data_IF_596006037836
#
_entry.id   IF_596006037836
#
_cell.length_a   1.000
_cell.length_b   1.000
_cell.length_c   1.000
_cell.angle_alpha   90.00
_cell.angle_beta   90.00
_cell.angle_gamma   90.00
#
_symmetry.space_group_name_H-M   'P 1'
#
loop_
_entity.id
_entity.type
_entity.pdbx_description
1 polymer ?
#
# COMPACT_ATOMS: atom_id res chain seq x y z
N UNK A 1 -42.11 13.02 9.27
CA UNK A 1 -42.08 11.86 8.94
C UNK A 1 -40.98 12.02 7.74
N UNK A 2 -40.12 11.74 7.98
CA UNK A 2 -39.11 11.79 6.69
C UNK A 2 -39.60 10.93 6.32
N UNK A 3 -39.90 11.08 4.59
CA UNK A 3 -39.97 10.28 3.32
C UNK A 3 -38.49 9.45 3.27
N UNK A 4 -38.66 8.57 3.77
CA UNK A 4 -37.39 7.08 3.35
C UNK A 4 -37.56 6.94 1.76
N UNK A 5 -36.41 8.01 0.77
CA UNK A 5 -36.06 7.70 -0.38
C UNK A 5 -36.01 6.16 -0.25
N UNK A 6 -36.74 5.35 -1.42
CA UNK A 6 -36.83 3.85 -1.78
C UNK A 6 -35.60 3.61 -1.97
N UNK A 7 -35.04 2.34 -1.59
CA UNK A 7 -33.78 1.85 -2.10
C UNK A 7 -33.33 1.51 -3.82
N UNK A 8 -34.53 1.50 -4.92
CA UNK A 8 -34.47 1.56 -6.37
C UNK A 8 -34.07 2.77 -6.90
N UNK A 9 -34.13 4.21 -5.98
CA UNK A 9 -33.50 5.49 -6.08
C UNK A 9 -32.18 5.48 -6.09
N UNK A 10 -31.35 4.37 -5.51
CA UNK A 10 -30.08 4.74 -5.58
C UNK A 10 -28.98 4.34 -6.58
N UNK A 11 -29.60 3.88 -8.01
CA UNK A 11 -28.77 3.45 -8.73
C UNK A 11 -29.37 4.42 -9.53
N UNK A 12 -28.35 5.30 -9.71
CA UNK A 12 -28.46 6.26 -11.01
C UNK A 12 -27.50 5.86 -11.35
N UNK A 13 -28.14 5.39 -12.65
CA UNK A 13 -27.11 4.63 -13.26
C UNK A 13 -26.35 5.51 -14.32
N UNK A 14 -25.01 5.07 -14.42
CA UNK A 14 -24.20 6.57 -15.64
C UNK A 14 -24.93 5.98 -16.80
N UNK A 15 -25.85 7.19 -17.35
CA UNK A 15 -26.04 7.67 -18.65
C UNK A 15 -25.47 6.52 -19.50
N UNK A 16 -26.09 5.81 -20.80
CA UNK A 16 -25.29 5.24 -21.24
C UNK A 16 -24.47 5.37 -22.34
N UNK A 17 -24.64 6.94 -22.76
CA UNK A 17 -24.09 7.55 -23.81
C UNK A 17 -22.47 8.18 -22.58
N UNK A 18 -22.44 7.80 -21.84
CA UNK A 18 -21.25 8.03 -20.90
C UNK A 18 -20.10 6.62 -21.41
N UNK A 19 -20.26 5.97 -21.44
CA UNK A 19 -19.82 4.57 -21.41
C UNK A 19 -18.76 4.42 -22.29
N UNK A 20 -18.96 4.81 -23.43
CA UNK A 20 -17.40 4.89 -24.45
C UNK A 20 -16.58 5.92 -23.58
N UNK A 21 -16.97 6.93 -22.64
CA UNK A 21 -15.88 7.72 -22.33
C UNK A 21 -15.49 6.97 -20.84
N UNK A 22 -15.95 6.00 -20.77
CA UNK A 22 -15.00 5.07 -19.64
C UNK A 22 -13.94 4.25 -19.98
N UNK A 23 -13.83 3.62 -21.15
CA UNK A 23 -12.79 3.42 -22.05
C UNK A 23 -11.38 4.45 -21.82
N UNK A 24 -10.08 3.68 -22.10
CA UNK A 24 -8.81 4.59 -21.58
C UNK A 24 -8.39 5.16 -20.46
N UNK A 25 -8.91 5.10 -19.49
CA UNK A 25 -8.47 5.50 -17.87
C UNK A 25 -7.39 5.18 -17.92
N UNK A 26 -6.83 6.06 -17.43
CA UNK A 26 -5.29 5.31 -16.73
C UNK A 26 -5.40 4.32 -15.61
N UNK A 27 -4.16 3.47 -15.78
CA UNK A 27 -3.80 2.30 -15.19
C UNK A 27 -2.36 2.46 -14.80
N UNK A 28 -1.98 2.18 -13.68
CA UNK A 28 -0.32 2.05 -13.17
C UNK A 28 -0.48 0.89 -11.85
N UNK A 29 0.65 0.35 -11.73
CA UNK A 29 1.11 -0.99 -10.85
C UNK A 29 2.03 -0.48 -10.25
N UNK A 30 1.99 -0.19 -8.87
CA UNK A 30 3.16 -0.36 -7.95
C UNK A 30 3.28 -2.20 -7.67
N UNK A 31 4.50 -2.59 -7.53
CA UNK A 31 4.55 -4.02 -6.93
C UNK A 31 5.90 -4.34 -5.79
N UNK A 32 5.36 -4.50 -4.58
CA UNK A 32 6.50 -4.79 -3.57
C UNK A 32 6.96 -6.24 -3.81
N UNK A 33 8.25 -6.63 -3.73
CA UNK A 33 9.09 -7.73 -3.23
C UNK A 33 10.04 -8.04 -2.76
N UNK A 34 10.12 -8.57 -1.98
CA UNK A 34 11.73 -8.99 -0.65
C UNK A 34 12.53 -9.85 -1.66
N UNK A 35 13.84 -9.42 -1.81
CA UNK A 35 14.99 -10.29 -2.37
C UNK A 35 15.17 -10.84 -0.77
N UNK A 36 15.51 -12.20 -1.16
CA UNK A 36 15.79 -13.24 -0.58
C UNK A 36 16.90 -14.25 -0.97
N UNK A 37 17.35 -15.03 -0.21
CA UNK A 37 18.43 -16.07 -0.56
C UNK A 37 18.09 -17.25 -1.02
N UNK A 38 18.50 -18.29 -1.04
CA UNK A 38 18.03 -19.79 -1.61
C UNK A 38 17.54 -20.29 -0.61
N UNK A 39 18.16 -20.01 1.25
CA UNK A 39 17.37 -20.29 2.20
C UNK A 39 16.20 -20.13 2.37
N UNK A 40 15.72 -19.21 1.96
CA UNK A 40 14.11 -18.18 2.41
C UNK A 40 14.71 -17.21 3.20
N UNK A 41 15.85 -16.52 4.02
CA UNK A 41 16.46 -15.27 4.49
C UNK A 41 16.10 -13.93 3.66
N UNK A 42 15.73 -12.94 4.32
CA UNK A 42 15.75 -11.72 3.60
C UNK A 42 17.42 -11.22 3.33
N UNK A 43 17.20 -10.88 2.16
CA UNK A 43 18.99 -10.09 1.34
C UNK A 43 19.14 -9.25 2.50
N UNK A 44 20.55 -9.42 3.05
CA UNK A 44 21.32 -8.53 3.79
C UNK A 44 22.79 -7.21 2.76
N UNK A 45 22.26 -8.17 1.30
CA UNK A 45 22.93 -7.41 0.55
C UNK A 45 22.42 -6.10 -0.24
N UNK A 46 23.27 -4.90 -0.24
CA UNK A 46 22.70 -3.50 -0.75
C UNK A 46 21.94 -3.50 -2.06
N UNK A 47 21.44 -2.52 -2.31
CA UNK A 47 20.31 -2.60 -3.26
C UNK A 47 21.56 -2.70 -4.88
N UNK A 48 21.10 -3.69 -5.70
CA UNK A 48 21.75 -3.65 -6.97
C UNK A 48 22.48 -2.65 -7.74
N UNK A 49 23.41 -2.41 -7.68
CA UNK A 49 23.97 -1.21 -8.90
C UNK A 49 23.34 -1.01 -10.50
N UNK A 50 22.79 -2.55 -11.01
CA UNK A 50 22.58 -2.96 -12.46
C UNK A 50 21.16 -2.17 -11.83
N UNK A 51 20.26 -2.13 -10.60
CA UNK A 51 19.03 -1.44 -11.12
C UNK A 51 19.29 0.01 -10.64
N UNK A 52 20.32 0.78 -10.80
CA UNK A 52 20.53 2.36 -10.48
C UNK A 52 20.42 2.87 -9.45
N UNK A 53 19.98 3.63 -8.95
CA UNK A 53 19.66 4.49 -7.63
C UNK A 53 18.71 4.84 -7.27
N UNK A 54 18.09 3.90 -6.53
CA UNK A 54 16.79 3.67 -5.63
C UNK A 54 16.04 5.08 -5.63
N UNK A 55 16.99 6.01 -5.02
CA UNK A 55 16.24 7.47 -4.84
C UNK A 55 15.71 8.19 -5.82
N UNK A 56 16.01 7.96 -7.23
CA UNK A 56 16.05 8.71 -8.52
C UNK A 56 14.81 7.71 -9.45
N UNK A 57 15.34 6.59 -9.16
CA UNK A 57 15.14 5.51 -10.57
C UNK A 57 13.55 5.41 -10.57
N UNK A 58 12.86 5.93 -12.08
CA UNK A 58 11.86 5.59 -12.24
C UNK A 58 10.44 4.48 -11.90
N UNK A 59 11.51 3.62 -12.27
CA UNK A 59 10.61 2.44 -12.27
C UNK A 59 10.97 1.52 -11.10
N UNK A 60 12.33 1.36 -10.59
CA UNK A 60 12.47 0.70 -9.53
C UNK A 60 13.40 0.99 -8.48
N UNK A 61 12.57 1.18 -7.18
CA UNK A 61 12.76 1.70 -6.30
C UNK A 61 12.90 0.36 -4.76
N UNK A 62 13.14 0.96 -3.82
CA UNK A 62 12.69 0.50 -2.64
C UNK A 62 11.56 0.91 -1.81
N UNK A 63 11.10 0.16 -0.99
CA UNK A 63 10.32 0.92 0.03
C UNK A 63 10.89 0.84 1.24
N UNK A 64 10.53 0.30 2.60
CA UNK A 64 10.58 0.34 3.97
C UNK A 64 12.25 0.03 3.51
N UNK A 65 12.65 -1.49 3.53
CA UNK A 65 13.81 -2.36 3.49
C UNK A 65 14.76 -2.78 2.34
N UNK A 66 15.68 -2.01 2.61
CA UNK A 66 16.88 -2.35 1.00
C UNK A 66 16.68 -3.38 0.42
N UNK A 67 16.20 -4.49 1.11
CA UNK A 67 15.88 -5.43 0.46
C UNK A 67 14.00 -5.66 -0.12
N UNK A 68 13.76 -4.65 0.13
CA UNK A 68 12.50 -4.89 -0.74
C UNK A 68 12.02 -3.76 -1.66
N UNK A 69 12.19 -4.49 -2.94
CA UNK A 69 12.51 -4.03 -3.89
C UNK A 69 10.72 -3.25 -4.47
N UNK A 70 10.72 -2.39 -4.68
CA UNK A 70 9.19 -1.56 -5.25
C UNK A 70 9.24 -1.33 -6.81
N UNK A 71 8.73 -2.17 -7.68
CA UNK A 71 8.45 -1.56 -9.02
C UNK A 71 7.14 -1.08 -10.08
N UNK A 72 7.92 0.42 -10.13
CA UNK A 72 6.57 0.93 -10.45
C UNK A 72 6.58 0.94 -12.21
N UNK A 73 5.25 0.95 -12.36
CA UNK A 73 4.43 0.91 -14.11
C UNK A 73 4.31 2.48 -14.53
N UNK A 74 4.70 2.65 -15.54
CA UNK A 74 3.77 3.93 -16.51
C UNK A 74 2.46 4.49 -15.84
N UNK A 75 1.94 5.35 -16.50
CA UNK A 75 0.47 5.18 -16.01
C UNK A 75 -0.18 5.34 -17.94
N UNK A 76 -1.00 3.47 -18.28
CA UNK A 76 -0.97 3.78 -19.38
C UNK A 76 -2.62 3.34 -19.28
N UNK A 77 -3.38 3.57 -20.42
CA UNK A 77 -4.64 3.36 -20.62
C UNK A 77 -5.00 1.94 -21.13
N UNK A 78 -3.89 0.94 -21.83
CA UNK A 78 -4.07 -0.22 -22.49
C UNK A 78 -3.86 -1.18 -20.80
N UNK A 79 -4.33 -2.07 -20.56
CA UNK A 79 -3.87 -2.95 -19.33
C UNK A 79 -3.07 -3.87 -19.49
N UNK A 80 -2.93 -4.44 -21.62
CA UNK A 80 -1.78 -5.30 -21.60
C UNK A 80 -0.89 -4.75 -21.97
N UNK A 81 -0.62 -3.67 -22.31
CA UNK A 81 0.69 -2.88 -22.16
C UNK A 81 1.36 -2.40 -20.79
N UNK A 82 0.43 -2.39 -19.86
CA UNK A 82 0.48 -1.95 -18.46
C UNK A 82 1.06 -3.04 -17.51
N UNK A 83 0.78 -4.28 -17.88
CA UNK A 83 1.30 -5.81 -17.54
C UNK A 83 2.67 -6.12 -18.12
N UNK A 84 2.36 -5.74 -19.30
CA UNK A 84 3.81 -6.19 -20.01
C UNK A 84 5.05 -5.30 -19.59
N UNK A 85 4.83 -3.80 -19.44
CA UNK A 85 5.98 -3.24 -18.72
C UNK A 85 6.29 -4.04 -17.33
N UNK A 86 5.44 -3.91 -16.32
CA UNK A 86 5.57 -4.71 -15.37
C UNK A 86 6.30 -5.90 -15.29
N UNK A 87 6.05 -6.74 -15.96
CA UNK A 87 6.79 -7.84 -16.59
C UNK A 87 8.16 -7.78 -16.89
N UNK A 88 8.27 -6.55 -17.65
CA UNK A 88 9.93 -6.71 -18.36
C UNK A 88 11.11 -6.25 -17.25
N UNK A 89 10.17 -5.14 -15.89
CA UNK A 89 10.68 -4.27 -15.14
C UNK A 89 11.17 -6.13 -14.32
N UNK A 90 10.33 -6.75 -14.31
CA UNK A 90 10.66 -7.81 -13.29
C UNK A 90 11.40 -8.95 -13.96
N UNK A 91 11.49 -9.24 -15.36
CA UNK A 91 12.42 -9.82 -16.46
C UNK A 91 13.61 -9.37 -15.77
N UNK A 92 14.14 -7.50 -15.53
CA UNK A 92 15.07 -6.96 -15.76
C UNK A 92 16.32 -7.10 -14.41
N UNK A 93 14.43 -6.91 -13.32
CA UNK A 93 15.22 -7.40 -11.75
C UNK A 93 16.08 -8.60 -11.65
N UNK A 94 15.17 -10.07 -11.82
CA UNK A 94 15.54 -11.03 -12.08
C UNK A 94 16.83 -11.38 -12.89
N UNK A 95 17.00 -10.77 -13.90
CA UNK A 95 18.49 -10.67 -14.01
C UNK A 95 19.66 -10.20 -13.72
N UNK A 96 19.33 -9.26 -12.35
CA UNK A 96 20.25 -8.47 -11.82
C UNK A 96 20.40 -8.77 -10.20
N UNK A 97 19.35 -9.44 -9.99
CA UNK A 97 19.62 -9.73 -8.19
C UNK A 97 20.45 -10.78 -8.12
N UNK A 98 21.67 -11.44 -8.91
CA UNK A 98 22.26 -12.04 -8.72
C UNK A 98 21.75 -13.73 -8.32
N UNK A 99 22.21 -14.53 -7.08
CA UNK A 99 21.40 -15.79 -6.74
C UNK A 99 20.44 -15.33 -5.67
N UNK A 100 20.02 -14.36 -5.53
CA UNK A 100 18.71 -14.03 -4.89
C UNK A 100 17.59 -14.19 -5.70
N UNK A 101 16.15 -14.39 -4.70
CA UNK A 101 15.06 -14.67 -5.63
C UNK A 101 14.54 -13.35 -4.83
N UNK A 102 12.98 -13.18 -5.20
CA UNK A 102 11.50 -12.20 -5.12
C UNK A 102 10.89 -13.31 -4.64
N UNK A 103 10.62 -12.68 -3.06
CA UNK A 103 9.46 -13.54 -2.46
C UNK A 103 7.86 -13.44 -3.11
N UNK A 104 7.09 -14.25 -3.62
CA UNK A 104 6.40 -14.08 -4.24
C UNK A 104 4.83 -14.31 -3.41
N UNK A 105 5.02 -13.60 -2.35
CA UNK A 105 3.81 -13.75 -1.15
C UNK A 105 4.02 -12.04 -0.06
N UNK A 106 2.56 -11.82 -0.09
CA UNK A 106 2.49 -10.43 0.81
C UNK A 106 3.24 -10.56 2.03
N UNK A 107 3.13 -11.89 2.63
CA UNK A 107 3.70 -12.05 4.28
C UNK A 107 5.60 -12.38 4.28
N UNK A 108 6.11 -11.71 5.21
CA UNK A 108 7.79 -12.26 4.78
C UNK A 108 8.12 -12.77 5.82
N UNK A 109 8.84 -14.00 5.17
CA UNK A 109 9.60 -15.34 5.54
C UNK A 109 10.87 -15.40 6.24
N UNK A 110 11.55 -16.13 6.89
CA UNK A 110 12.83 -16.52 7.25
C UNK A 110 12.66 -15.82 9.09
N UNK A 111 14.19 -14.96 9.10
CA UNK A 111 14.53 -13.92 10.01
C UNK A 111 13.85 -12.86 9.74
N UNK A 112 12.87 -12.57 10.69
CA UNK A 112 12.57 -11.11 10.47
C UNK A 112 12.46 -10.46 12.50
N UNK A 113 13.49 -10.59 12.83
CA UNK A 113 14.04 -9.54 13.72
C UNK A 113 14.83 -8.76 13.43
N UNK A 114 14.40 -7.76 13.85
CA UNK A 114 14.55 -5.69 13.52
C UNK A 114 16.19 -6.45 12.71
N UNK A 115 17.10 -6.64 13.54
CA UNK A 115 18.45 -6.78 13.31
C UNK A 115 18.82 -7.39 11.97
N UNK A 116 18.02 -8.53 11.42
CA UNK A 116 17.88 -8.99 9.58
C UNK A 116 17.24 -7.91 8.77
N UNK A 117 16.49 -7.29 9.40
CA UNK A 117 15.71 -6.50 8.00
C UNK A 117 16.42 -4.79 7.75
N UNK A 118 17.33 -4.74 6.81
CA UNK A 118 18.05 -3.47 6.50
C UNK A 118 17.09 -2.74 6.60
N UNK A 119 17.45 -1.76 6.69
CA UNK A 119 16.26 0.07 6.18
C UNK A 119 17.09 0.31 4.56
N UNK A 120 16.15 0.68 4.19
CA UNK A 120 16.60 1.28 2.73
C UNK A 120 17.22 2.42 2.84
N UNK A 121 18.27 2.38 2.26
CA UNK A 121 19.70 3.36 1.74
C UNK A 121 19.15 4.48 0.55
N UNK A 122 19.56 5.67 0.79
CA UNK A 122 19.12 6.55 -0.27
C UNK A 122 20.75 8.13 -0.97
N UNK A 123 21.39 7.29 -0.03
CA UNK A 123 22.70 8.07 -0.08
C UNK A 123 22.38 9.25 1.00
N UNK A 124 23.57 10.11 0.71
CA UNK A 124 24.39 11.52 1.54
C UNK A 124 23.25 12.41 1.44
N UNK A 125 22.44 12.64 0.36
CA UNK A 125 21.95 13.99 -0.13
C UNK A 125 20.42 14.12 1.21
N UNK A 126 19.81 15.53 1.40
CA UNK A 126 19.59 15.47 2.30
C UNK A 126 17.66 14.80 2.19
N UNK A 127 17.59 15.10 1.14
CA UNK A 127 16.41 13.75 0.27
C UNK A 127 16.62 12.31 0.96
N UNK A 128 17.58 11.56 0.94
CA UNK A 128 17.67 10.49 1.07
C UNK A 128 18.13 10.62 2.53
N UNK A 129 18.75 11.02 2.93
CA UNK A 129 18.66 10.95 4.60
C UNK A 129 17.62 11.14 5.41
N UNK A 130 17.02 12.00 4.72
CA UNK A 130 15.24 12.03 5.17
C UNK A 130 14.55 11.02 5.00
N UNK A 131 14.31 10.63 3.60
CA UNK A 131 13.44 9.22 3.69
C UNK A 131 13.67 8.24 4.48
N UNK A 132 15.40 7.61 4.88
CA UNK A 132 16.09 6.91 5.80
C UNK A 132 15.75 7.01 7.42
N UNK A 133 16.00 8.38 7.60
CA UNK A 133 15.43 8.51 8.72
C UNK A 133 13.97 8.57 9.50
N UNK A 134 12.97 8.87 8.27
CA UNK A 134 11.80 8.31 8.63
C UNK A 134 11.27 6.80 8.19
N UNK A 135 12.40 5.81 7.65
CA UNK A 135 12.12 4.55 8.12
C UNK A 135 13.08 3.91 9.17
N UNK A 136 13.83 4.77 10.19
CA UNK A 136 14.10 4.31 11.20
C UNK A 136 12.97 5.06 12.39
N UNK A 137 12.33 6.30 12.02
CA UNK A 137 10.89 6.26 12.73
C UNK A 137 10.04 5.07 12.51
N UNK A 138 9.82 5.04 11.41
CA UNK A 138 9.07 3.31 11.41
C UNK A 138 9.52 2.20 12.30
N UNK A 139 10.90 1.96 12.41
CA UNK A 139 11.45 0.86 12.96
C UNK A 139 10.98 1.16 14.42
N UNK A 140 11.26 2.11 15.11
CA UNK A 140 11.23 2.57 16.26
C UNK A 140 9.75 2.52 17.07
N UNK A 141 8.54 2.64 15.53
CA UNK A 141 7.30 2.57 16.23
C UNK A 141 6.61 1.56 16.20
N UNK A 142 6.80 0.83 15.39
CA UNK A 142 6.26 -0.26 14.36
C UNK A 142 6.75 -1.86 14.31
N UNK A 143 7.99 -1.65 14.83
CA UNK A 143 9.18 -2.81 14.30
C UNK A 143 9.79 -3.44 12.79
N UNK A 144 10.13 -3.49 12.23
CA UNK A 144 10.97 -3.67 11.08
C UNK A 144 9.91 -4.81 10.44
N UNK A 145 9.90 -5.93 11.36
CA UNK A 145 8.83 -7.03 10.36
C UNK A 145 7.72 -6.88 9.63
N UNK A 146 6.62 -5.59 10.46
CA UNK A 146 5.26 -5.05 9.75
C UNK A 146 6.01 -4.58 8.86
N UNK A 147 6.85 -3.45 8.59
CA UNK A 147 6.99 -2.85 7.45
C UNK A 147 7.87 -3.43 5.91
N UNK A 148 8.08 -4.70 6.18
CA UNK A 148 8.65 -6.03 5.35
C UNK A 148 7.50 -6.86 4.46
N UNK A 149 5.94 -6.55 4.81
CA UNK A 149 4.55 -6.96 4.41
C UNK A 149 4.44 -6.26 2.67
N UNK A 150 5.00 -6.82 1.71
CA UNK A 150 4.80 -6.05 0.55
C UNK A 150 3.21 -6.27 -0.06
N UNK A 151 2.69 -5.32 -0.73
CA UNK A 151 1.60 -5.09 -1.44
C UNK A 151 1.97 -4.92 -2.92
N UNK A 152 0.79 -4.97 -3.40
CA UNK A 152 0.14 -4.13 -4.77
C UNK A 152 -0.74 -3.00 -4.96
N UNK A 153 -0.14 -1.41 -5.17
CA UNK A 153 -0.96 -0.81 -5.28
C UNK A 153 -1.25 -0.35 -6.71
N UNK A 154 -2.65 -0.90 -6.79
CA UNK A 154 -3.39 -0.09 -8.41
C UNK A 154 -4.14 1.31 -7.97
N UNK A 155 -3.11 1.82 -9.48
CA UNK A 155 -3.53 3.45 -9.68
C UNK A 155 -4.87 3.67 -10.66
N UNK A 156 -5.47 4.05 -10.23
CA UNK A 156 -6.16 4.24 -11.16
C UNK A 156 -6.73 5.92 -11.52
N UNK A 157 -7.47 6.40 -12.58
CA UNK A 157 -7.93 7.45 -13.51
C UNK A 157 -8.84 7.37 -14.22
N UNK A 158 -10.42 8.00 -14.41
CA UNK A 158 -11.29 8.00 -15.32
C UNK A 158 -10.40 9.29 -16.30
N UNK A 159 -10.67 9.33 -17.47
CA UNK A 159 -10.91 9.85 -19.12
C UNK A 159 -10.96 11.31 -18.69
N UNK A 160 -9.92 11.91 -18.77
CA UNK A 160 -10.06 13.80 -18.84
C UNK A 160 -11.80 13.69 -19.26
N UNK A 161 -11.49 13.43 -20.20
CA UNK A 161 -13.23 13.39 -21.29
C UNK A 161 -14.47 13.23 -20.84
N UNK A 162 -14.46 12.24 -19.78
CA UNK A 162 -15.08 12.02 -19.03
C UNK A 162 -15.96 13.01 -18.32
N UNK A 163 -15.56 13.62 -17.39
CA UNK A 163 -15.41 14.41 -16.32
C UNK A 163 -16.91 15.95 -17.21
N UNK A 164 -16.36 16.27 -18.01
CA UNK A 164 -17.34 17.32 -18.57
C UNK A 164 -18.24 16.72 -18.92
N UNK A 165 -18.95 15.64 -19.70
CA UNK A 165 -20.16 15.13 -19.63
C UNK A 165 -20.66 14.51 -18.64
N UNK A 166 -20.25 14.17 -17.49
CA UNK A 166 -20.77 13.21 -16.66
C UNK A 166 -21.16 14.76 -15.74
N UNK A 167 -20.78 15.64 -15.26
CA UNK A 167 -20.74 16.79 -14.98
C UNK A 167 -22.32 17.83 -15.58
N UNK A 168 -22.37 17.90 -17.10
CA UNK A 168 -23.38 17.94 -17.71
C UNK A 168 -24.77 16.69 -17.48
N UNK A 169 -24.57 15.59 -17.78
CA UNK A 169 -25.56 14.62 -17.16
C UNK A 169 -26.00 14.92 -15.67
N UNK A 170 -25.54 15.02 -14.73
CA UNK A 170 -25.59 15.09 -13.81
C UNK A 170 -26.17 16.79 -13.07
N UNK A 171 -26.28 17.67 -14.15
CA UNK A 171 -26.76 19.09 -13.70
C UNK A 171 -25.98 19.76 -12.90
N UNK A 172 -25.09 19.57 -12.87
CA UNK A 172 -24.22 20.18 -11.62
C UNK A 172 -23.20 21.62 -12.32
N UNK A 173 -23.37 22.69 -11.44
CA UNK A 173 -23.10 24.00 -11.79
C UNK A 173 -21.67 24.64 -11.07
N UNK A 174 -21.49 23.70 -10.26
CA UNK A 174 -19.51 24.03 -9.71
C UNK A 174 -18.77 24.11 -11.08
N UNK A 175 -17.50 24.52 -10.86
CA UNK A 175 -15.87 24.14 -11.61
C UNK A 175 -15.71 23.11 -11.81
N UNK A 176 -15.30 22.51 -12.95
CA UNK A 176 -14.91 21.10 -13.40
C UNK A 176 -14.07 20.57 -12.49
N UNK A 177 -12.87 21.40 -11.75
CA UNK A 177 -11.77 20.67 -10.58
C UNK A 177 -12.83 20.26 -9.25
N UNK A 178 -13.72 21.55 -8.86
CA UNK A 178 -14.41 21.20 -7.53
C UNK A 178 -15.42 19.89 -8.14
N UNK A 179 -15.94 19.86 -8.92
CA UNK A 179 -16.85 18.32 -9.40
C UNK A 179 -16.23 17.53 -9.22
N UNK A 180 -15.19 17.28 -10.09
CA UNK A 180 -14.10 16.15 -9.75
C UNK A 180 -13.56 15.75 -8.65
N UNK A 181 -12.95 16.68 -8.10
CA UNK A 181 -12.69 16.23 -7.07
C UNK A 181 -13.83 15.65 -5.59
N UNK A 182 -14.82 16.42 -5.97
CA UNK A 182 -16.07 15.95 -5.02
C UNK A 182 -16.66 14.48 -5.53
N UNK A 183 -16.69 14.47 -6.88
CA UNK A 183 -16.89 12.55 -7.23
C UNK A 183 -15.15 11.86 -6.62
N UNK A 184 -14.29 12.13 -6.92
CA UNK A 184 -13.19 11.48 -6.11
C UNK A 184 -13.35 10.93 -4.81
N UNK A 185 -13.34 12.26 -4.03
CA UNK A 185 -13.85 11.72 -2.41
C UNK A 185 -15.25 10.84 -2.39
N UNK A 186 -16.53 10.99 -3.37
CA UNK A 186 -17.39 10.12 -3.34
C UNK A 186 -17.32 8.68 -3.63
N UNK A 187 -16.05 8.20 -5.22
CA UNK A 187 -15.21 7.11 -4.92
C UNK A 187 -14.63 6.60 -3.57
N UNK A 188 -14.11 7.11 -3.38
CA UNK A 188 -13.53 6.64 -1.84
C UNK A 188 -14.08 6.37 -0.87
N UNK A 189 -15.33 7.31 -0.40
CA UNK A 189 -16.32 6.61 0.57
C UNK A 189 -16.93 5.22 -0.15
N UNK A 190 -17.40 5.37 -1.25
CA UNK A 190 -17.58 3.67 -1.89
C UNK A 190 -16.90 2.80 -1.35
N UNK A 191 -15.24 2.76 -1.66
CA UNK A 191 -14.65 2.12 -1.74
C UNK A 191 -14.04 1.48 -0.06
N UNK A 192 -14.17 2.10 0.88
CA UNK A 192 -14.51 2.21 1.91
C UNK A 192 -15.72 1.13 2.21
N UNK A 193 -16.43 1.51 1.76
CA UNK A 193 -18.33 0.30 2.35
C UNK A 193 -17.54 -0.62 1.05
N UNK A 194 -17.17 -1.10 0.29
CA UNK A 194 -17.61 -2.19 -0.22
C UNK A 194 -16.20 -2.68 -0.83
N UNK A 195 -14.65 -2.24 -0.45
CA UNK A 195 -13.61 -2.37 -0.28
C UNK A 195 -13.26 -3.79 -0.14
N UNK A 196 -13.76 -4.14 1.15
CA UNK A 196 -13.55 -5.38 1.60
C UNK A 196 -14.27 -7.09 0.34
N UNK A 197 -14.86 -6.50 -0.22
CA UNK A 197 -14.81 -7.28 -2.09
C UNK A 197 -13.46 -7.79 -2.38
N UNK A 198 -12.33 -6.61 -2.34
CA UNK A 198 -11.61 -7.04 -2.93
C UNK A 198 -10.53 -7.61 -2.45
N UNK A 199 -10.76 -7.56 -0.70
CA UNK A 199 -10.14 -8.81 0.03
C UNK A 199 -10.47 -10.00 0.11
N UNK A 200 -11.92 -10.00 -0.14
CA UNK A 200 -12.65 -10.87 -0.58
C UNK A 200 -12.26 -12.15 -1.28
N UNK A 201 -12.14 -11.50 -2.68
CA UNK A 201 -11.64 -12.03 -3.90
C UNK A 201 -10.49 -12.35 -4.11
N UNK A 202 -9.57 -10.96 -4.10
CA UNK A 202 -7.90 -11.23 -4.29
C UNK A 202 -7.13 -11.32 -3.29
N UNK A 203 -7.75 -11.26 -1.75
CA UNK A 203 -6.45 -12.01 -0.83
C UNK A 203 -6.24 -13.21 -1.14
N UNK A 204 -4.98 -13.15 -0.75
CA UNK A 204 -3.99 -14.28 -0.91
C UNK A 204 -2.63 -14.29 0.07
N UNK A 205 -3.07 -13.94 1.45
CA UNK A 205 -2.70 -14.40 2.59
C UNK A 205 -3.58 -14.69 3.66
N UNK A 206 -3.20 -15.94 3.64
CA UNK A 206 -3.96 -16.58 4.85
C UNK A 206 -3.60 -17.59 6.03
N UNK A 207 -1.95 -17.40 5.38
CA UNK A 207 -1.30 -18.21 6.36
C UNK A 207 0.13 -16.87 6.55
N UNK A 208 0.77 -17.12 7.90
CA UNK A 208 1.85 -16.11 8.27
C UNK A 208 3.04 -17.54 9.02
N UNK A 209 4.42 -16.72 8.95
CA UNK A 209 4.73 -17.67 9.72
C UNK A 209 5.08 -17.71 11.12
N UNK A 210 5.53 -18.88 11.96
CA UNK A 210 5.67 -18.35 13.37
C UNK A 210 6.58 -17.09 13.91
N UNK A 211 7.80 -17.21 12.98
CA UNK A 211 8.76 -16.49 13.16
C UNK A 211 7.71 -14.73 13.13
N UNK A 212 6.85 -14.83 12.12
CA UNK A 212 6.55 -13.70 11.76
C UNK A 212 5.28 -12.93 13.59
N UNK A 213 4.59 -13.89 13.72
CA UNK A 213 4.41 -14.02 15.07
C UNK A 213 4.94 -13.43 16.29
N UNK A 214 6.08 -14.21 16.53
CA UNK A 214 7.25 -14.22 17.63
C UNK A 214 7.89 -12.38 17.52
N UNK A 215 8.13 -11.91 16.21
CA UNK A 215 7.95 -10.54 15.82
C UNK A 215 7.27 -9.31 16.42
N UNK A 216 5.95 -10.27 16.01
CA UNK A 216 4.94 -9.09 16.36
C UNK A 216 4.18 -8.82 17.79
N UNK A 217 4.48 -9.83 18.70
CA UNK A 217 4.46 -9.95 19.63
C UNK A 217 2.81 -9.78 20.16
N UNK A 218 2.04 -10.07 19.08
CA UNK A 218 0.48 -9.61 19.09
C UNK A 218 -0.26 -10.36 19.74
N UNK A 219 -1.06 -9.87 20.80
CA UNK A 219 -2.42 -11.02 21.25
C UNK A 219 -3.02 -11.68 20.19
N UNK A 220 -3.22 -11.25 19.18
CA UNK A 220 -3.85 -12.17 18.23
C UNK A 220 -3.09 -13.49 17.86
N UNK A 221 -2.09 -13.65 18.05
CA UNK A 221 -1.47 -14.37 17.42
C UNK A 221 -2.04 -15.45 17.89
N UNK A 222 -2.78 -15.67 19.18
CA UNK A 222 -3.27 -17.17 19.95
C UNK A 222 -4.67 -17.27 18.84
N UNK A 223 -5.20 -16.51 17.97
CA UNK A 223 -6.97 -16.92 16.99
C UNK A 223 -5.95 -17.24 16.09
N UNK A 224 -5.00 -17.78 15.85
CA UNK A 224 -4.48 -18.50 14.49
C UNK A 224 -4.52 -20.01 15.03
N UNK A 225 -4.59 -21.08 14.05
CA UNK A 225 -4.97 -22.25 14.24
C UNK A 225 -3.30 -22.40 13.75
N UNK A 226 -2.19 -23.64 13.73
CA UNK A 226 -1.40 -24.37 13.76
C UNK A 226 -1.09 -24.95 12.39
N UNK A 227 -0.77 -24.40 11.20
CA UNK A 227 -0.28 -25.27 9.55
C UNK A 227 0.32 -26.22 9.86
N UNK A 228 1.87 -25.82 10.47
CA UNK A 228 2.96 -27.19 10.54
C UNK A 228 3.87 -26.44 11.41
N UNK A 229 5.37 -27.18 11.20
CA UNK A 229 6.63 -26.89 12.66
C UNK A 229 6.71 -24.94 11.82
N UNK A 230 6.53 -24.64 11.21
CA UNK A 230 7.35 -23.22 10.90
C UNK A 230 5.96 -22.17 10.51
N UNK A 231 4.31 -22.83 10.25
CA UNK A 231 3.34 -21.72 10.16
C UNK A 231 2.17 -21.81 10.60
N UNK A 232 1.53 -20.68 10.96
CA UNK A 232 0.18 -20.63 11.66
C UNK A 232 -0.74 -19.91 10.24
N UNK A 233 -2.48 -20.65 10.49
CA UNK A 233 -3.21 -19.88 9.51
C UNK A 233 -4.56 -19.80 10.23
N UNK A 234 -5.50 -19.02 9.39
CA UNK A 234 -6.66 -19.19 9.97
C UNK A 234 -7.51 -19.62 8.95
N UNK A 235 -8.76 -20.81 9.10
CA UNK A 235 -9.31 -21.41 7.62
C UNK A 235 -10.33 -21.09 6.93
N UNK A 236 -10.61 -19.50 6.74
CA UNK A 236 -11.46 -18.58 6.32
C UNK A 236 -11.24 -17.54 5.91
N UNK A 237 -9.36 -16.77 6.66
CA UNK A 237 -9.13 -15.68 6.16
C UNK A 237 -8.64 -15.59 4.72
N UNK A 238 -8.84 -14.47 4.31
CA UNK A 238 -8.17 -14.48 2.78
C UNK A 238 -7.31 -13.80 2.76
N UNK A 239 -7.04 -12.42 3.80
CA UNK A 239 -5.66 -11.42 3.79
C UNK A 239 -5.40 -11.17 5.30
N UNK A 240 -4.95 -11.46 5.82
CA UNK A 240 -3.75 -11.51 7.22
C UNK A 240 -3.28 -10.33 7.10
N UNK A 241 -2.14 -10.05 5.53
CA UNK A 241 -1.67 -8.43 5.58
C UNK A 241 -2.88 -7.81 5.92
N UNK A 242 -4.25 -7.67 6.00
CA UNK A 242 -4.61 -6.28 6.38
C UNK A 242 -5.96 -6.52 7.66
N UNK A 243 -5.22 -7.77 8.10
CA UNK A 243 -5.59 -7.61 9.80
C UNK A 243 -4.68 -7.10 10.93
N UNK A 244 -5.43 -7.67 12.12
CA UNK A 244 -4.41 -7.25 13.09
C UNK A 244 -2.95 -7.07 13.66
N UNK A 245 -3.15 -8.71 13.20
CA UNK A 245 -1.42 -8.97 12.61
C UNK A 245 -0.66 -8.26 11.95
N UNK A 246 -1.29 -7.89 10.71
CA UNK A 246 -0.83 -7.68 9.53
C UNK A 246 -0.52 -6.05 9.96
N UNK A 247 -0.89 -5.41 8.42
CA UNK A 247 -0.62 -3.84 8.55
C UNK A 247 -0.89 -3.02 8.86
N UNK A 248 -2.07 -3.44 10.22
CA UNK A 248 -2.54 -2.44 10.96
C UNK A 248 -1.61 -1.49 11.83
N UNK A 249 -2.09 -0.45 12.43
CA UNK A 249 -1.50 0.06 13.15
C UNK A 249 -2.85 0.87 14.03
N UNK A 250 -2.60 0.53 15.99
CA UNK A 250 -3.54 1.07 16.48
C UNK A 250 -3.50 2.73 17.18
N UNK A 251 -2.29 2.99 16.73
CA UNK A 251 -2.40 4.98 16.83
C UNK A 251 -3.19 5.32 15.91
N UNK A 252 -3.12 4.85 14.50
CA UNK A 252 -3.87 5.34 13.66
C UNK A 252 -4.98 5.24 13.67
N UNK A 253 -6.20 4.48 14.08
CA UNK A 253 -7.38 4.47 14.52
C UNK A 253 -7.95 5.68 15.77
N UNK A 254 -7.05 6.54 16.09
CA UNK A 254 -7.13 7.74 17.18
C UNK A 254 -7.53 8.56 15.77
N UNK A 255 -7.24 8.72 14.65
CA UNK A 255 -7.38 9.66 13.82
C UNK A 255 -8.62 9.41 12.84
N UNK A 256 -9.68 10.45 13.01
CA UNK A 256 -10.78 10.20 12.51
C UNK A 256 -10.89 11.32 11.11
N UNK A 257 -10.31 10.77 10.05
CA UNK A 257 -9.93 11.25 8.90
C UNK A 257 -10.95 11.34 7.93
N UNK A 258 -11.95 12.20 7.48
CA UNK A 258 -12.77 12.73 6.78
C UNK A 258 -12.52 12.45 5.22
N UNK A 259 -13.48 11.83 4.62
CA UNK A 259 -13.34 11.48 3.20
C UNK A 259 -14.84 12.78 2.47
N UNK A 260 -15.99 13.22 3.61
CA UNK A 260 -16.30 13.44 2.75
C UNK A 260 -16.08 15.23 1.47
N UNK A 261 -15.00 15.74 2.12
CA UNK A 261 -14.39 16.93 1.33
C UNK A 261 -13.09 17.00 1.59
N UNK A 262 -12.41 17.68 0.37
CA UNK A 262 -10.86 17.48 -0.02
C UNK A 262 -10.51 18.38 1.48
N UNK A 263 -10.82 19.28 1.30
CA UNK A 263 -11.04 20.74 2.73
C UNK A 263 -10.84 19.69 4.02
N UNK A 264 -11.83 18.77 4.29
CA UNK A 264 -11.88 18.12 5.83
C UNK A 264 -10.26 17.26 5.94
N UNK A 265 -10.38 16.56 5.00
CA UNK A 265 -9.15 15.65 4.05
C UNK A 265 -7.59 16.00 5.07
N UNK A 266 -7.98 17.36 4.39
CA UNK A 266 -6.30 18.00 4.18
C UNK A 266 -6.35 18.82 5.60
N UNK A 267 -7.41 18.99 6.06
CA UNK A 267 -7.21 19.45 7.65
C UNK A 267 -7.11 18.47 8.52
N UNK A 268 -7.87 17.36 8.39
CA UNK A 268 -7.70 16.51 9.21
C UNK A 268 -6.03 15.63 9.34
N UNK A 269 -5.67 15.34 8.56
CA UNK A 269 -4.37 14.88 7.95
C UNK A 269 -3.24 15.33 8.76
N UNK A 270 -3.78 17.03 8.08
CA UNK A 270 -2.78 17.84 8.81
C UNK A 270 -2.75 17.67 10.42
N UNK A 271 -3.95 18.24 10.99
CA UNK A 271 -3.78 17.85 12.36
C UNK A 271 -2.73 16.94 13.10
N UNK A 272 -3.43 15.73 12.37
CA UNK A 272 -3.17 14.37 12.66
C UNK A 272 -1.53 14.43 12.77
N UNK A 273 -0.85 14.85 11.69
CA UNK A 273 0.97 15.05 11.49
C UNK A 273 1.37 15.97 12.68
N UNK A 274 0.74 16.73 13.32
CA UNK A 274 1.21 17.95 14.40
C UNK A 274 0.75 17.25 15.51
N UNK A 275 -0.31 16.18 16.08
CA UNK A 275 -0.38 15.78 17.52
C UNK A 275 0.76 15.18 18.45
N UNK A 276 0.81 15.38 19.28
CA UNK A 276 2.10 14.73 19.27
C UNK A 276 1.42 13.21 20.09
N UNK A 277 2.22 12.28 20.34
CA UNK A 277 1.88 11.16 21.13
C UNK A 277 2.76 10.73 21.50
N UNK A 278 1.90 11.03 23.52
CA UNK A 278 2.87 10.60 24.59
C UNK A 278 3.97 8.92 24.17
N UNK A 279 3.37 8.08 23.72
CA UNK A 279 3.91 6.38 22.91
C UNK A 279 5.41 6.87 22.41
N UNK A 280 5.21 7.82 21.57
CA UNK A 280 6.87 7.80 20.25
C UNK A 280 7.77 9.48 21.12
N UNK A 281 6.92 9.97 22.19
CA UNK A 281 7.33 11.03 22.63
C UNK A 281 9.13 10.46 23.92
N UNK A 282 8.08 9.32 24.48
CA UNK A 282 9.50 8.37 25.22
C UNK A 282 10.39 7.71 24.39
N UNK A 283 10.01 7.14 23.07
CA UNK A 283 11.10 7.10 22.12
C UNK A 283 12.21 8.17 21.94
N UNK A 284 12.28 9.27 21.94
CA UNK A 284 13.00 10.66 21.66
C UNK A 284 13.20 10.82 20.07
N UNK A 285 13.68 11.70 19.94
CA UNK A 285 13.93 12.41 18.50
C UNK A 285 15.79 12.33 17.95
N UNK A 286 16.63 12.11 19.40
CA UNK A 286 18.06 11.64 19.14
C UNK A 286 18.24 10.59 20.08
N UNK A 287 19.23 9.02 19.14
CA UNK A 287 19.85 8.41 20.11
C UNK A 287 21.65 9.07 21.04
N UNK A 288 21.21 9.29 21.90
CA UNK A 288 22.73 10.03 22.65
C UNK A 288 22.07 11.37 22.82
N UNK A 289 23.29 11.66 23.78
CA UNK A 289 23.76 13.38 23.81
C UNK A 289 24.77 12.95 23.26
#
# INVERSE_FOLDING_TARGET
MSEQLSCSERTTTIDESLWPLLIYGLKGIEKESLRINREGSISSSPHPVQLGAALTHLNITTDYSEALLELITPALSDGTEMLNSLKDLHKYVCANINDELLLAASMPIGDLRDSAIPIAEYGSSNVGRMKHIYRQGLSYRYGRCMQVIAGIHFNYSLPETFWPQYQHSMRNADDLRSFTTQAYMGMIRNLQRYGWLILYLFGSSPAVSKSFLDSRNSGYSRTLQEFDETSCYKPFATSLRMSEIGYLNAVQSMFHISFNSIEEYIRDLGKATTIPYLGYERIGAKAGD
#
